data_IF_176557197387
#
_entry.id   IF_176557197387
#
_cell.length_a   1.000
_cell.length_b   1.000
_cell.length_c   1.000
_cell.angle_alpha   90.00
_cell.angle_beta   90.00
_cell.angle_gamma   90.00
#
_symmetry.space_group_name_H-M   'P 1'
#
loop_
_entity.id
_entity.type
_entity.pdbx_description
1 polymer ?
#
# COMPACT_ATOMS: atom_id res chain seq x y z
N UNK A 1 29.72 65.59 -65.63
CA UNK A 1 31.09 64.79 -66.15
C UNK A 1 30.06 63.61 -65.04
N UNK A 2 29.51 63.32 -65.32
CA UNK A 2 29.05 61.94 -66.28
C UNK A 2 30.61 61.51 -66.53
N UNK A 3 30.35 60.18 -66.84
CA UNK A 3 31.36 58.77 -66.93
C UNK A 3 32.29 58.39 -65.87
N UNK A 4 31.40 56.99 -64.98
CA UNK A 4 31.19 56.32 -65.86
C UNK A 4 31.03 55.02 -65.17
N UNK A 5 29.65 54.77 -65.35
CA UNK A 5 29.23 53.27 -65.05
C UNK A 5 29.40 51.91 -65.53
N UNK A 6 30.11 50.80 -65.29
CA UNK A 6 29.98 49.87 -65.98
C UNK A 6 30.99 49.03 -65.54
N UNK A 7 31.35 48.03 -64.61
CA UNK A 7 31.25 46.42 -64.88
C UNK A 7 30.84 45.70 -63.95
N UNK A 8 29.81 44.45 -63.82
CA UNK A 8 29.85 43.32 -63.51
C UNK A 8 29.82 43.04 -61.68
N UNK A 9 28.93 42.82 -61.18
CA UNK A 9 27.85 41.73 -61.03
C UNK A 9 29.09 40.06 -61.15
N UNK A 10 29.30 39.72 -59.93
CA UNK A 10 28.48 38.09 -59.96
C UNK A 10 29.18 37.99 -58.34
N UNK A 11 28.54 37.47 -57.53
CA UNK A 11 28.22 36.29 -56.81
C UNK A 11 29.59 35.43 -56.56
N UNK A 12 29.32 35.45 -54.66
CA UNK A 12 29.81 34.18 -54.06
C UNK A 12 29.44 34.37 -52.59
N UNK A 13 28.79 33.57 -52.43
CA UNK A 13 28.60 33.01 -51.14
C UNK A 13 27.65 33.75 -49.73
N UNK A 14 26.51 33.47 -49.56
CA UNK A 14 25.58 33.37 -48.15
C UNK A 14 25.10 32.43 -47.89
N UNK A 15 25.57 31.03 -48.53
CA UNK A 15 24.51 30.21 -48.24
C UNK A 15 24.94 29.11 -47.07
N UNK A 16 26.15 29.89 -45.94
CA UNK A 16 26.60 29.30 -45.13
C UNK A 16 26.24 29.39 -43.61
N UNK A 17 25.23 31.06 -43.84
CA UNK A 17 24.75 31.59 -42.35
C UNK A 17 23.71 30.65 -41.83
N UNK A 18 22.77 30.53 -43.05
CA UNK A 18 21.41 30.28 -42.59
C UNK A 18 21.17 28.32 -41.95
N UNK A 19 22.63 27.46 -42.60
CA UNK A 19 22.70 26.03 -41.77
C UNK A 19 23.53 26.11 -40.80
N UNK A 20 24.18 26.72 -40.76
CA UNK A 20 24.56 27.39 -38.90
C UNK A 20 23.74 27.56 -38.05
N UNK A 21 22.33 28.70 -38.62
CA UNK A 21 21.55 28.62 -37.39
C UNK A 21 20.56 27.71 -37.52
N UNK A 22 20.15 27.36 -38.46
CA UNK A 22 19.24 25.78 -38.33
C UNK A 22 19.95 24.61 -37.75
N UNK A 23 20.97 24.14 -37.44
CA UNK A 23 21.68 23.71 -36.50
C UNK A 23 21.95 23.64 -35.17
N UNK A 24 22.22 25.41 -34.99
CA UNK A 24 21.92 25.71 -33.84
C UNK A 24 20.89 26.05 -33.34
N UNK A 25 19.10 26.11 -34.00
CA UNK A 25 18.22 25.77 -33.69
C UNK A 25 17.85 23.88 -33.34
N UNK A 26 18.03 23.45 -34.26
CA UNK A 26 18.35 21.89 -33.60
C UNK A 26 18.48 21.88 -32.66
N UNK A 27 19.74 21.46 -32.24
CA UNK A 27 20.79 22.08 -31.19
C UNK A 27 20.31 22.06 -30.10
N UNK A 28 19.71 23.27 -30.30
CA UNK A 28 18.76 24.19 -28.77
C UNK A 28 17.58 23.57 -28.81
N UNK A 29 16.50 22.82 -29.53
CA UNK A 29 15.06 22.21 -29.26
C UNK A 29 15.92 20.66 -29.17
N UNK A 30 16.99 20.09 -29.23
CA UNK A 30 17.42 18.81 -28.45
C UNK A 30 17.79 18.81 -27.08
N UNK A 31 18.18 20.14 -26.55
CA UNK A 31 18.67 19.72 -25.40
C UNK A 31 17.12 20.66 -24.92
N UNK A 32 15.82 21.19 -25.48
CA UNK A 32 14.59 20.81 -24.37
C UNK A 32 13.98 20.00 -24.49
N UNK A 33 14.57 19.21 -25.20
CA UNK A 33 13.99 18.07 -25.79
C UNK A 33 14.50 16.41 -24.53
N UNK A 34 15.94 16.93 -24.08
CA UNK A 34 16.64 15.99 -23.37
C UNK A 34 16.47 16.39 -21.48
N UNK A 35 16.01 18.15 -21.54
CA UNK A 35 15.94 18.42 -20.23
C UNK A 35 14.54 17.75 -19.56
N UNK A 36 13.86 16.96 -20.09
CA UNK A 36 12.39 16.65 -19.39
C UNK A 36 12.41 15.19 -19.42
N UNK A 37 13.71 14.38 -19.03
CA UNK A 37 13.91 13.44 -18.85
C UNK A 37 14.33 12.74 -17.15
N UNK A 38 13.71 14.11 -16.69
CA UNK A 38 13.85 13.55 -14.92
C UNK A 38 13.42 12.24 -14.95
N UNK A 39 13.76 10.79 -15.00
CA UNK A 39 13.64 9.85 -14.40
C UNK A 39 12.90 10.35 -12.84
N UNK A 40 11.81 10.04 -12.29
CA UNK A 40 11.40 10.10 -10.81
C UNK A 40 12.70 8.97 -10.13
N UNK A 41 13.21 9.85 -9.48
CA UNK A 41 14.25 9.21 -8.52
C UNK A 41 13.22 8.76 -7.44
N UNK A 42 13.56 7.09 -7.62
CA UNK A 42 12.66 6.33 -6.80
C UNK A 42 13.17 6.52 -5.24
N UNK A 43 11.84 7.68 -4.23
CA UNK A 43 12.94 8.20 -3.05
C UNK A 43 11.90 6.80 -1.99
N UNK A 44 13.11 6.07 -2.04
CA UNK A 44 13.10 4.40 -1.31
C UNK A 44 13.93 5.08 0.08
N UNK A 45 13.71 4.78 0.75
CA UNK A 45 13.41 5.41 2.46
C UNK A 45 13.93 3.75 3.01
N UNK A 46 15.30 3.79 3.73
CA UNK A 46 16.08 3.16 4.43
C UNK A 46 15.34 3.02 5.91
N UNK A 47 15.33 2.00 6.62
CA UNK A 47 14.68 1.94 7.87
C UNK A 47 15.88 0.74 8.50
N UNK A 48 16.54 1.23 9.73
CA UNK A 48 17.31 0.64 10.07
C UNK A 48 16.94 -0.48 10.68
N UNK A 49 17.66 -1.45 11.31
CA UNK A 49 17.48 -3.09 12.10
C UNK A 49 16.98 -2.92 13.86
N UNK A 50 17.84 -1.97 14.44
CA UNK A 50 17.80 -2.39 15.68
C UNK A 50 16.63 -1.52 16.40
N UNK A 51 16.72 0.21 15.81
CA UNK A 51 15.46 0.78 15.94
C UNK A 51 14.56 1.31 15.23
N UNK A 52 14.86 0.62 14.20
CA UNK A 52 13.07 0.67 13.33
C UNK A 52 13.22 2.03 12.77
N UNK A 53 13.83 3.21 12.61
CA UNK A 53 14.03 4.37 12.43
C UNK A 53 14.54 4.68 10.98
N UNK A 54 14.21 5.46 10.31
CA UNK A 54 14.62 6.21 9.03
C UNK A 54 16.47 6.34 9.21
N UNK A 55 17.20 6.00 8.00
CA UNK A 55 18.40 6.19 7.86
C UNK A 55 18.52 8.29 7.52
N UNK A 56 19.19 8.87 8.07
CA UNK A 56 19.31 9.61 7.32
C UNK A 56 20.27 10.04 6.11
N UNK A 57 20.95 8.76 5.97
CA UNK A 57 21.48 8.78 4.22
C UNK A 57 21.10 7.33 3.88
N UNK A 58 21.70 6.92 2.50
CA UNK A 58 21.74 5.47 1.98
C UNK A 58 21.93 4.50 3.01
N UNK A 59 21.56 3.40 2.73
CA UNK A 59 21.91 2.00 2.99
C UNK A 59 23.20 1.40 2.74
N UNK A 60 24.41 1.81 3.01
CA UNK A 60 25.70 1.17 2.30
C UNK A 60 26.40 0.59 3.21
N UNK A 61 27.50 0.39 2.83
CA UNK A 61 28.69 -0.47 2.80
C UNK A 61 29.45 0.11 4.03
N UNK A 62 29.81 1.70 3.61
CA UNK A 62 30.67 2.59 4.03
C UNK A 62 32.25 1.71 4.19
N UNK A 63 32.57 0.80 3.21
CA UNK A 63 33.61 0.37 3.27
C UNK A 63 33.65 -0.77 3.99
N UNK A 64 33.03 -1.14 4.80
CA UNK A 64 32.63 -2.88 5.43
C UNK A 64 32.08 -3.99 4.37
N UNK A 65 32.04 -5.23 4.72
CA UNK A 65 31.32 -6.36 4.00
C UNK A 65 30.03 -6.45 4.38
N UNK A 66 28.95 -5.31 5.15
CA UNK A 66 27.70 -5.39 5.43
C UNK A 66 27.45 -3.63 5.09
N UNK A 67 25.87 -3.84 5.16
CA UNK A 67 25.24 -2.50 4.83
C UNK A 67 24.82 -1.82 6.56
N UNK A 68 24.92 -0.35 6.42
CA UNK A 68 24.16 0.29 7.86
C UNK A 68 24.31 1.50 7.25
N UNK A 69 23.29 2.60 8.13
CA UNK A 69 23.05 3.46 7.69
C UNK A 69 23.67 4.46 8.91
N UNK A 70 23.34 5.86 8.99
CA UNK A 70 23.61 6.74 10.30
C UNK A 70 21.73 7.19 10.50
N UNK A 71 21.45 6.75 11.60
CA UNK A 71 20.04 7.53 12.08
C UNK A 71 20.04 8.82 13.21
N UNK A 72 19.02 9.03 13.43
CA UNK A 72 19.23 10.33 15.06
C UNK A 72 19.70 9.40 15.94
N UNK A 73 19.74 7.87 15.81
CA UNK A 73 19.81 7.37 17.41
C UNK A 73 21.56 6.70 17.44
N UNK A 74 22.11 7.01 16.06
CA UNK A 74 23.54 6.62 15.89
C UNK A 74 23.73 5.48 14.33
N UNK A 75 25.00 5.07 14.53
CA UNK A 75 24.91 3.67 13.23
C UNK A 75 24.11 2.65 13.67
N UNK A 76 23.63 1.99 12.51
CA UNK A 76 22.98 0.57 12.84
C UNK A 76 22.69 0.17 11.58
N UNK A 77 22.44 -1.10 11.39
CA UNK A 77 22.30 -2.07 10.52
C UNK A 77 21.28 -1.68 9.34
N UNK A 78 20.91 -1.95 8.46
CA UNK A 78 19.51 -2.14 7.52
C UNK A 78 20.13 -2.87 6.08
N UNK A 79 18.89 -2.96 5.55
CA UNK A 79 18.99 -3.62 4.31
C UNK A 79 18.83 -3.08 2.55
N UNK A 80 19.16 -3.28 1.90
CA UNK A 80 19.16 -2.54 0.23
C UNK A 80 18.09 -3.05 -0.33
N UNK A 81 17.50 -4.50 -0.22
CA UNK A 81 16.28 -4.72 -0.49
C UNK A 81 15.25 -5.39 0.26
N UNK A 82 13.99 -5.46 0.28
CA UNK A 82 13.01 -6.18 1.21
C UNK A 82 13.52 -7.75 1.47
N UNK A 83 13.31 -7.92 2.51
CA UNK A 83 13.84 -9.63 3.48
C UNK A 83 15.08 -9.76 2.89
N UNK A 84 15.92 -9.17 2.39
CA UNK A 84 17.41 -9.40 2.95
C UNK A 84 18.03 -9.21 4.34
N UNK A 85 18.95 -9.69 5.00
CA UNK A 85 19.95 -9.37 5.64
C UNK A 85 20.50 -8.10 5.24
N UNK A 86 21.17 -7.12 6.55
CA UNK A 86 22.39 -6.34 6.62
C UNK A 86 23.56 -6.74 5.80
N UNK A 87 23.71 -7.84 4.73
CA UNK A 87 24.52 -8.74 4.41
C UNK A 87 24.18 -8.60 2.72
N UNK A 88 22.66 -8.32 2.77
CA UNK A 88 22.19 -8.95 0.93
C UNK A 88 21.67 -10.15 0.96
N UNK A 89 21.81 -11.07 2.08
CA UNK A 89 21.50 -12.14 1.74
C UNK A 89 19.77 -12.39 2.34
N UNK A 90 19.52 -13.34 1.55
CA UNK A 90 17.52 -13.46 1.11
C UNK A 90 17.22 -13.72 2.30
N UNK A 91 16.07 -13.41 3.07
CA UNK A 91 15.33 -14.24 4.14
C UNK A 91 14.47 -15.63 3.69
N UNK A 92 14.36 -16.05 4.62
CA UNK A 92 13.89 -17.38 4.02
C UNK A 92 12.26 -16.96 4.14
N UNK A 93 11.46 -17.83 3.48
CA UNK A 93 9.71 -17.88 3.69
C UNK A 93 9.33 -17.67 4.69
N UNK A 94 9.93 -18.77 5.41
CA UNK A 94 8.78 -18.71 6.74
C UNK A 94 9.61 -18.13 7.59
N UNK A 95 10.56 -16.49 7.88
CA UNK A 95 10.99 -16.37 8.35
C UNK A 95 11.60 -15.00 7.64
N UNK A 96 10.56 -13.99 6.99
CA UNK A 96 10.99 -12.81 6.29
C UNK A 96 11.71 -11.87 7.54
N UNK A 97 11.42 -10.76 6.94
CA UNK A 97 12.44 -9.46 8.05
C UNK A 97 11.55 -9.39 9.78
N UNK A 98 11.62 -9.45 10.21
CA UNK A 98 10.74 -9.39 11.47
C UNK A 98 11.39 -9.40 13.26
N UNK A 99 10.59 -8.62 13.67
CA UNK A 99 11.56 -8.44 15.13
C UNK A 99 11.07 -10.03 16.03
N UNK A 100 10.59 -11.06 15.71
CA UNK A 100 9.86 -12.50 16.14
C UNK A 100 10.41 -12.48 17.93
N UNK A 101 9.73 -11.27 18.29
CA UNK A 101 9.99 -11.27 19.93
C UNK A 101 11.42 -10.53 20.75
N UNK A 102 12.38 -10.00 19.83
CA UNK A 102 12.89 -9.33 19.64
C UNK A 102 13.24 -7.52 19.98
N UNK A 103 13.68 -7.09 20.05
CA UNK A 103 13.78 -5.41 19.97
C UNK A 103 14.25 -4.99 18.71
N UNK A 104 14.99 -5.91 18.08
CA UNK A 104 15.72 -5.28 16.99
C UNK A 104 14.60 -6.62 15.52
N UNK A 105 14.97 -5.97 14.35
CA UNK A 105 14.55 -6.50 13.16
C UNK A 105 15.24 -7.28 12.73
N UNK A 106 15.33 -9.04 12.54
CA UNK A 106 16.44 -9.94 11.77
C UNK A 106 15.30 -11.04 11.20
N UNK A 107 16.13 -11.87 10.36
CA UNK A 107 15.64 -13.14 9.53
C UNK A 107 16.74 -14.54 9.95
N UNK A 108 15.99 -15.63 9.13
CA UNK A 108 16.53 -16.43 8.81
C UNK A 108 17.23 -16.63 7.40
N UNK A 109 18.31 -16.25 7.24
CA UNK A 109 18.84 -16.49 6.03
C UNK A 109 18.74 -17.98 5.52
N UNK A 110 18.20 -17.75 3.76
CA UNK A 110 18.10 -18.87 2.89
C UNK A 110 19.95 -19.37 3.37
N UNK A 111 20.74 -18.89 3.36
CA UNK A 111 22.18 -19.60 3.57
C UNK A 111 22.31 -19.89 5.26
N UNK A 112 21.14 -20.33 5.67
CA UNK A 112 21.06 -21.36 7.05
C UNK A 112 21.49 -20.13 8.34
N UNK A 113 21.49 -18.93 8.57
CA UNK A 113 22.34 -18.42 9.13
C UNK A 113 21.12 -17.01 9.71
N UNK A 114 21.56 -16.61 11.08
CA UNK A 114 21.13 -15.31 11.38
C UNK A 114 21.09 -14.11 11.08
N UNK A 115 20.69 -13.35 10.59
CA UNK A 115 20.99 -11.52 9.88
C UNK A 115 19.97 -11.18 10.22
N UNK A 116 20.77 -9.28 11.01
CA UNK A 116 20.03 -8.55 10.77
C UNK A 116 19.34 -7.87 9.39
N UNK A 117 18.46 -7.32 9.88
CA UNK A 117 17.15 -6.71 8.47
C UNK A 117 16.51 -5.44 9.18
N UNK A 118 16.90 -5.13 8.17
CA UNK A 118 16.36 -3.17 7.84
C UNK A 118 15.21 -3.40 7.15
N UNK A 119 13.78 -2.54 6.71
CA UNK A 119 13.22 -2.09 5.54
C UNK A 119 13.50 -1.47 4.99
N UNK A 120 12.40 -1.40 4.08
CA UNK A 120 12.93 -0.23 3.05
C UNK A 120 11.25 0.13 2.34
N UNK A 121 10.87 1.78 2.77
CA UNK A 121 9.89 2.48 2.12
C UNK A 121 9.90 2.89 0.83
N UNK A 122 8.90 2.74 -0.49
CA UNK A 122 8.98 3.48 -1.42
C UNK A 122 8.12 5.19 -0.95
N UNK A 123 8.92 6.15 -0.38
CA UNK A 123 7.75 7.07 0.14
C UNK A 123 6.75 7.38 -1.19
N UNK A 124 6.67 7.87 -2.08
CA UNK A 124 6.03 7.91 -3.08
C UNK A 124 4.89 6.33 -3.38
N UNK A 125 5.43 5.57 -3.15
CA UNK A 125 3.73 4.63 -2.80
C UNK A 125 2.48 5.01 -2.32
N UNK A 126 1.81 5.44 -3.10
CA UNK A 126 0.37 5.65 -2.86
C UNK A 126 -0.40 4.61 -1.72
N UNK A 127 -1.24 5.09 -1.28
CA UNK A 127 -1.91 4.51 -0.19
C UNK A 127 -3.49 4.72 -0.63
N UNK A 128 -4.20 3.83 -0.03
CA UNK A 128 -5.60 3.98 -0.08
C UNK A 128 -6.08 4.86 0.92
N UNK A 129 -6.15 4.48 2.53
CA UNK A 129 -5.98 4.74 3.24
C UNK A 129 -4.74 6.04 3.95
N UNK A 130 -5.20 6.70 4.39
CA UNK A 130 -4.02 7.30 5.65
C UNK A 130 -4.51 6.73 6.85
N UNK A 131 -3.35 6.26 7.54
CA UNK A 131 -3.74 5.33 9.19
C UNK A 131 -2.44 6.66 9.87
N UNK A 132 -3.53 6.96 10.54
CA UNK A 132 -2.71 8.23 11.81
C UNK A 132 -2.60 7.40 12.95
N UNK A 133 -1.21 7.26 13.76
CA UNK A 133 -1.66 6.51 14.86
C UNK A 133 -1.66 7.23 15.93
N UNK A 134 -2.06 6.45 17.34
CA UNK A 134 -2.43 6.94 18.89
C UNK A 134 -1.58 8.16 19.41
N UNK A 135 -0.52 8.08 19.35
CA UNK A 135 0.50 8.76 20.29
C UNK A 135 0.87 10.30 19.24
N UNK A 136 1.43 9.56 18.51
CA UNK A 136 2.16 11.16 17.52
C UNK A 136 1.37 11.35 16.46
N UNK A 137 0.52 11.11 16.16
CA UNK A 137 -0.43 11.24 14.58
C UNK A 137 0.43 11.33 13.91
N UNK A 138 1.09 10.31 13.80
CA UNK A 138 2.14 9.95 12.73
C UNK A 138 1.35 9.41 11.52
N UNK A 139 1.58 9.43 10.44
CA UNK A 139 1.07 8.31 9.18
C UNK A 139 1.65 6.91 9.12
N UNK A 140 1.30 5.60 9.17
CA UNK A 140 1.81 4.65 9.41
C UNK A 140 2.15 4.18 7.87
N UNK A 141 3.27 3.53 7.74
CA UNK A 141 4.30 3.48 6.47
C UNK A 141 3.55 2.35 5.91
N UNK A 142 3.44 1.12 6.50
CA UNK A 142 2.76 -0.29 6.49
C UNK A 142 1.60 -0.29 7.03
N UNK A 143 1.07 -1.27 6.89
CA UNK A 143 -0.87 -1.56 6.84
C UNK A 143 -0.52 -1.48 8.75
N UNK A 144 -2.08 -1.11 9.23
CA UNK A 144 -2.21 -1.41 10.98
C UNK A 144 -2.58 -2.78 11.07
N UNK A 145 -1.50 -3.76 11.29
CA UNK A 145 -1.45 -5.03 12.13
C UNK A 145 -1.84 -5.35 13.45
N UNK A 146 -2.09 -6.25 13.19
CA UNK A 146 -2.34 -6.63 15.08
C UNK A 146 -1.12 -7.78 15.36
N UNK A 147 -0.88 -7.70 16.60
CA UNK A 147 -0.31 -8.19 17.27
C UNK A 147 -0.99 -9.38 18.71
N UNK A 148 -1.03 -10.91 17.84
CA UNK A 148 -2.16 -11.58 19.18
C UNK A 148 -0.96 -11.24 20.73
N UNK A 149 0.18 -11.91 20.14
CA UNK A 149 0.87 -12.08 21.88
C UNK A 149 0.88 -10.81 22.98
N UNK A 150 0.30 -9.36 22.14
CA UNK A 150 0.21 -8.02 22.82
C UNK A 150 -0.97 -7.22 22.79
N UNK A 151 -2.03 -8.08 22.02
CA UNK A 151 -3.69 -7.65 22.14
C UNK A 151 -3.91 -6.24 21.49
N UNK A 152 -3.36 -5.65 20.70
CA UNK A 152 -3.25 -4.41 19.94
C UNK A 152 -2.79 -4.30 18.45
N UNK A 153 -3.26 -3.37 17.65
CA UNK A 153 -2.92 -3.36 17.00
C UNK A 153 -2.02 -2.03 16.71
N UNK A 154 -0.52 -2.34 15.68
CA UNK A 154 0.52 -1.12 15.72
C UNK A 154 1.02 -0.95 13.85
N UNK A 155 1.40 -0.23 14.29
CA UNK A 155 1.75 0.13 12.06
C UNK A 155 3.77 0.99 12.59
N UNK A 156 4.51 0.69 11.76
CA UNK A 156 5.74 1.22 11.59
C UNK A 156 5.35 3.19 11.22
N UNK A 157 6.13 3.95 11.97
CA UNK A 157 5.92 5.50 11.56
C UNK A 157 7.42 6.40 11.50
N UNK A 158 8.04 7.10 10.76
CA UNK A 158 8.97 8.13 10.95
C UNK A 158 9.83 8.17 12.24
N UNK A 159 8.93 7.67 13.13
CA UNK A 159 9.17 7.86 14.96
C UNK A 159 9.36 6.72 15.50
N UNK A 160 9.75 5.10 14.83
CA UNK A 160 9.62 3.76 15.11
C UNK A 160 8.62 3.17 14.63
N UNK A 161 7.60 2.55 15.90
CA UNK A 161 6.34 2.16 15.51
C UNK A 161 5.38 2.66 16.76
N UNK A 162 3.95 2.88 16.66
CA UNK A 162 3.23 3.37 17.29
C UNK A 162 1.57 2.57 16.94
N UNK A 163 0.95 2.74 17.72
CA UNK A 163 -0.34 2.36 18.31
C UNK A 163 -1.30 2.70 16.62
N UNK A 164 -2.65 2.00 16.08
CA UNK A 164 -2.86 2.51 15.12
C UNK A 164 -4.44 1.78 15.10
N UNK A 165 -5.98 2.25 14.80
CA UNK A 165 -7.06 1.40 14.50
C UNK A 165 -7.23 0.61 12.79
N UNK A 166 -7.52 -0.48 12.72
CA UNK A 166 -7.41 -0.92 11.53
C UNK A 166 -8.75 -0.44 10.76
N UNK A 167 -9.52 0.20 11.56
CA UNK A 167 -11.20 0.27 10.82
C UNK A 167 -11.42 1.84 11.65
N UNK A 168 -12.39 2.39 10.62
CA UNK A 168 -12.32 3.63 11.82
C UNK A 168 -13.48 4.02 12.57
N UNK A 169 -13.29 4.40 13.73
CA UNK A 169 -14.14 4.48 14.82
C UNK A 169 -14.25 3.40 15.22
N UNK A 170 -13.19 2.98 15.45
CA UNK A 170 -12.29 1.62 16.79
C UNK A 170 -11.16 1.79 17.33
N UNK A 171 -11.15 2.04 18.56
CA UNK A 171 -9.78 1.32 19.17
C UNK A 171 -8.46 1.08 18.68
N UNK A 172 -7.72 1.47 18.87
CA UNK A 172 -6.27 0.64 18.32
C UNK A 172 -6.04 -0.98 19.70
N UNK A 173 -7.57 -1.41 20.20
CA UNK A 173 -7.68 -2.76 19.95
C UNK A 173 -8.84 -3.56 18.90
N UNK A 174 -9.28 -2.39 18.61
CA UNK A 174 -10.11 -3.06 18.00
C UNK A 174 -11.53 -3.21 18.43
N UNK A 175 -12.09 -2.17 19.72
CA UNK A 175 -12.68 -2.45 20.31
C UNK A 175 -13.95 -0.91 19.51
N UNK A 176 -15.26 -1.11 19.60
CA UNK A 176 -16.22 -0.05 18.52
C UNK A 176 -16.47 1.37 19.52
N UNK A 177 -15.97 2.21 18.83
CA UNK A 177 -16.13 3.59 19.49
C UNK A 177 -17.47 3.64 19.91
N UNK A 178 -18.09 4.31 20.61
CA UNK A 178 -19.91 4.89 20.73
C UNK A 178 -19.95 5.61 19.60
N UNK A 179 -21.57 5.77 19.50
CA UNK A 179 -21.53 6.61 18.48
C UNK A 179 -22.45 7.36 18.52
N UNK A 180 -22.34 8.06 19.73
CA UNK A 180 -22.22 9.57 20.41
C UNK A 180 -20.84 10.36 21.05
N UNK A 181 -19.71 9.30 20.68
CA UNK A 181 -18.60 10.10 20.75
C UNK A 181 -17.42 9.08 20.08
N UNK A 182 -17.19 9.16 18.94
CA UNK A 182 -16.62 8.93 17.61
C UNK A 182 -15.00 9.22 17.77
N UNK A 183 -14.31 8.53 17.34
CA UNK A 183 -12.54 8.42 16.97
C UNK A 183 -12.43 9.82 16.89
N UNK A 184 -11.80 10.24 18.09
CA UNK A 184 -10.81 12.05 17.48
C UNK A 184 -10.29 12.50 18.21
N UNK A 185 -9.55 14.04 18.27
CA UNK A 185 -9.09 14.57 18.71
C UNK A 185 -9.77 15.09 20.41
N UNK A 186 -10.85 15.38 20.21
CA UNK A 186 -11.49 15.92 21.58
C UNK A 186 -10.66 17.35 22.48
N UNK A 187 -10.28 17.91 21.42
CA UNK A 187 -9.36 18.87 21.82
C UNK A 187 -8.34 18.24 22.80
N UNK A 188 -7.95 16.90 22.69
CA UNK A 188 -6.64 16.22 23.27
C UNK A 188 -5.59 16.10 22.29
N UNK A 189 -4.43 16.05 22.48
CA UNK A 189 -2.97 15.49 21.73
C UNK A 189 -2.60 14.32 21.31
N UNK A 190 -4.05 13.59 21.26
CA UNK A 190 -4.06 12.32 20.86
C UNK A 190 -5.50 11.79 20.35
N UNK A 191 -5.81 10.98 19.72
CA UNK A 191 -7.35 10.57 19.26
C UNK A 191 -7.54 9.50 20.65
N UNK A 192 -8.93 9.64 21.03
CA UNK A 192 -9.28 8.27 21.69
C UNK A 192 -10.82 9.10 21.68
N UNK A 193 -11.56 7.52 21.71
CA UNK A 193 -13.04 7.60 22.11
C UNK A 193 -13.44 6.82 23.38
N UNK A 194 -15.15 6.91 23.55
CA UNK A 194 -15.66 5.99 24.59
C UNK A 194 -16.01 5.18 23.98
N UNK A 195 -15.97 3.73 24.65
CA UNK A 195 -16.25 2.48 24.08
C UNK A 195 -17.62 2.01 25.43
N UNK A 196 -18.19 0.98 25.23
CA UNK A 196 -19.49 0.35 25.94
C UNK A 196 -17.98 -0.70 27.85
N UNK A 197 -16.89 -0.70 27.11
CA UNK A 197 -15.66 -0.69 28.06
C UNK A 197 -15.04 0.72 28.80
N UNK A 198 -15.56 1.59 28.46
CA UNK A 198 -14.71 2.66 29.30
C UNK A 198 -14.58 3.78 28.18
N UNK A 199 -13.43 4.37 28.41
CA UNK A 199 -12.20 4.99 27.65
C UNK A 199 -11.15 4.53 26.75
N UNK A 200 -10.50 4.63 25.71
CA UNK A 200 -9.66 3.88 25.01
C UNK A 200 -9.24 4.58 23.90
N UNK A 201 -7.89 4.40 23.66
CA UNK A 201 -7.34 4.91 22.27
C UNK A 201 -7.81 4.73 20.94
N UNK A 202 -7.36 5.58 20.14
CA UNK A 202 -7.92 5.51 18.71
C UNK A 202 -7.08 5.96 17.76
N UNK A 203 -6.19 5.35 16.68
CA UNK A 203 -5.88 6.15 15.45
C UNK A 203 -7.10 7.04 14.39
N UNK A 204 -6.66 7.75 13.94
CA UNK A 204 -7.77 8.32 13.15
C UNK A 204 -7.11 7.48 11.68
N UNK A 205 -7.71 7.51 10.40
CA UNK A 205 -7.98 7.56 9.49
C UNK A 205 -8.78 8.44 8.83
N UNK A 206 -7.81 9.12 7.82
CA UNK A 206 -8.27 10.48 6.90
C UNK A 206 -7.60 9.54 4.79
N UNK A 207 -8.82 10.35 4.23
CA UNK A 207 -8.59 10.06 2.90
C UNK A 207 -6.92 9.49 2.46
N UNK A 208 -6.91 8.63 1.64
CA UNK A 208 -5.52 8.75 0.65
C UNK A 208 -5.82 8.94 -0.47
N UNK A 209 -5.70 7.91 -1.81
CA UNK A 209 -6.48 7.84 -3.11
C UNK A 209 -7.70 7.51 -2.53
N UNK A 210 -8.20 7.08 -1.76
CA UNK A 210 -9.61 6.35 -1.64
C UNK A 210 -10.02 7.30 -0.38
N UNK A 211 -11.66 7.93 -0.30
CA UNK A 211 -12.49 8.51 0.85
C UNK A 211 -13.70 7.75 1.09
N UNK A 212 -14.57 7.63 2.09
CA UNK A 212 -15.51 7.27 2.56
C UNK A 212 -16.42 8.34 1.89
N UNK A 213 -17.52 7.78 1.00
CA UNK A 213 -18.74 8.35 0.46
C UNK A 213 -19.86 8.26 1.55
N UNK A 214 -20.04 9.76 1.90
CA UNK A 214 -21.13 10.09 2.95
C UNK A 214 -22.27 10.18 1.89
N UNK A 215 -23.39 9.12 2.34
CA UNK A 215 -24.75 8.76 1.60
C UNK A 215 -25.37 10.14 1.15
N UNK A 216 -25.82 10.86 0.38
CA UNK A 216 -26.58 11.53 0.50
C UNK A 216 -27.96 11.70 -0.50
N UNK A 217 -29.03 10.81 0.22
CA UNK A 217 -30.26 10.09 0.12
C UNK A 217 -30.09 8.51 -0.49
N UNK A 218 -30.85 7.97 -0.25
CA UNK A 218 -31.09 6.50 -0.44
C UNK A 218 -31.13 5.76 -1.36
N UNK A 219 -29.97 6.04 -2.56
CA UNK A 219 -29.42 5.31 -3.67
C UNK A 219 -28.08 5.23 -4.42
N UNK A 220 -27.63 5.21 -3.44
CA UNK A 220 -25.55 5.01 -3.74
C UNK A 220 -25.39 4.00 -2.74
N UNK A 221 -25.23 2.94 -3.51
CA UNK A 221 -24.46 1.59 -2.39
C UNK A 221 -22.51 1.44 -2.94
N UNK A 222 -22.60 2.68 -3.39
CA UNK A 222 -20.97 2.96 -3.11
C UNK A 222 -20.55 3.39 -1.75
N UNK A 223 -20.01 2.54 -1.23
CA UNK A 223 -19.09 3.12 -0.17
C UNK A 223 -18.41 3.87 -0.07
N UNK A 224 -16.81 3.86 -0.82
CA UNK A 224 -15.76 3.67 -1.05
C UNK A 224 -15.34 4.49 -2.38
N UNK A 225 -14.80 5.44 -2.87
CA UNK A 225 -14.49 6.16 -4.46
C UNK A 225 -13.18 6.18 -4.18
N UNK A 226 -12.31 5.74 -5.02
CA UNK A 226 -10.80 5.95 -5.25
C UNK A 226 -10.31 6.32 -6.47
N UNK A 227 -9.07 7.31 -6.13
CA UNK A 227 -8.70 7.91 -7.45
C UNK A 227 -7.52 7.30 -7.77
N UNK A 228 -7.35 6.40 -8.41
CA UNK A 228 -6.06 5.64 -8.85
C UNK A 228 -5.38 6.26 -10.08
N UNK A 229 -4.06 7.02 -9.96
CA UNK A 229 -3.24 7.44 -11.24
C UNK A 229 -2.45 6.41 -11.55
N UNK A 230 -2.70 5.60 -13.11
CA UNK A 230 -1.41 5.35 -13.89
C UNK A 230 -0.77 6.10 -14.49
N UNK A 231 -0.13 5.67 -15.07
CA UNK A 231 1.31 6.11 -15.62
C UNK A 231 0.60 7.01 -17.10
N UNK A 232 -0.54 6.71 -17.27
CA UNK A 232 -1.12 7.16 -18.67
C UNK A 232 -2.30 7.59 -18.14
N UNK A 233 -3.19 7.44 -17.42
CA UNK A 233 -4.50 7.73 -17.11
C UNK A 233 -4.75 7.89 -15.80
N UNK A 234 -5.85 8.63 -15.53
CA UNK A 234 -6.85 8.74 -13.85
C UNK A 234 -7.67 7.79 -13.64
N UNK A 235 -7.80 6.71 -13.55
CA UNK A 235 -9.32 5.81 -13.26
C UNK A 235 -9.92 6.41 -12.30
N UNK A 236 -11.20 5.77 -11.89
CA UNK A 236 -12.01 5.83 -10.61
C UNK A 236 -12.39 4.90 -10.09
N UNK A 237 -12.30 4.40 -9.13
CA UNK A 237 -12.36 3.17 -8.64
C UNK A 237 -13.74 3.15 -7.73
N UNK A 238 -14.71 2.34 -7.83
CA UNK A 238 -16.01 2.49 -7.05
C UNK A 238 -16.25 1.12 -6.20
N UNK A 239 -16.45 1.15 -5.10
CA UNK A 239 -16.91 -0.01 -4.18
C UNK A 239 -18.07 0.27 -3.66
N UNK A 240 -18.87 -1.23 -4.50
CA UNK A 240 -20.41 -0.81 -4.45
C UNK A 240 -20.96 -2.08 -3.42
N UNK A 241 -21.54 -1.90 -2.31
CA UNK A 241 -22.12 -2.82 -1.34
C UNK A 241 -23.54 -3.34 -1.98
N UNK A 242 -23.44 -4.74 -2.17
CA UNK A 242 -24.36 -5.52 -2.46
C UNK A 242 -24.47 -6.44 -1.13
N UNK A 243 -26.42 -6.69 -0.54
CA UNK A 243 -26.44 -7.19 0.41
C UNK A 243 -26.30 -9.15 0.03
N UNK A 244 -25.37 -9.59 0.60
CA UNK A 244 -25.17 -10.66 0.80
C UNK A 244 -25.52 -11.71 1.88
N UNK A 245 -26.52 -12.42 1.83
CA UNK A 245 -27.17 -13.25 2.82
C UNK A 245 -26.06 -14.40 2.98
N UNK A 246 -25.23 -14.81 2.44
CA UNK A 246 -24.27 -15.76 2.81
C UNK A 246 -23.19 -15.19 3.58
N UNK A 247 -22.57 -13.93 3.60
CA UNK A 247 -21.76 -13.47 4.56
C UNK A 247 -21.99 -14.01 5.86
N UNK A 248 -21.58 -14.38 6.59
CA UNK A 248 -21.55 -14.81 7.97
C UNK A 248 -21.36 -13.35 9.17
N UNK A 249 -22.53 -13.08 9.77
CA UNK A 249 -22.12 -12.24 11.00
C UNK A 249 -21.35 -13.11 12.05
N UNK A 250 -21.01 -14.38 12.35
CA UNK A 250 -20.47 -14.86 13.57
C UNK A 250 -18.93 -14.56 13.03
N UNK A 251 -17.77 -13.63 11.87
CA UNK A 251 -16.65 -13.26 11.99
C UNK A 251 -15.90 -12.30 13.12
N UNK A 252 -16.71 -11.83 14.16
CA UNK A 252 -16.36 -11.64 15.66
C UNK A 252 -15.28 -12.27 15.77
N UNK A 253 -15.67 -13.53 16.38
CA UNK A 253 -14.20 -14.90 16.63
C UNK A 253 -12.92 -13.98 15.99
N UNK A 254 -13.26 -14.04 14.73
CA UNK A 254 -11.36 -14.08 14.36
C UNK A 254 -11.20 -12.65 13.43
N UNK A 255 -11.96 -11.41 14.28
CA UNK A 255 -11.79 -10.12 13.61
C UNK A 255 -10.77 -9.61 13.22
N UNK A 256 -9.57 -9.58 14.52
CA UNK A 256 -8.34 -9.60 14.24
C UNK A 256 -7.37 -9.95 13.45
N UNK A 257 -7.69 -11.63 13.24
CA UNK A 257 -7.03 -12.59 12.55
C UNK A 257 -7.41 -12.00 10.95
N UNK A 258 -8.54 -11.87 10.48
CA UNK A 258 -9.19 -11.36 9.56
C UNK A 258 -8.57 -10.05 9.07
N UNK A 259 -8.29 -9.31 9.49
CA UNK A 259 -7.54 -7.97 9.28
C UNK A 259 -5.85 -8.57 8.88
N UNK A 260 -5.42 -9.00 9.92
CA UNK A 260 -4.35 -9.76 9.45
C UNK A 260 -4.22 -9.97 8.27
N UNK A 261 -5.24 -11.51 8.04
CA UNK A 261 -5.42 -12.55 6.78
C UNK A 261 -5.41 -11.40 5.53
N UNK A 262 -6.02 -10.47 5.26
CA UNK A 262 -6.22 -9.51 4.07
C UNK A 262 -5.32 -8.43 3.94
N UNK A 263 -3.66 -8.42 5.06
CA UNK A 263 -3.15 -7.60 4.97
C UNK A 263 -2.16 -8.34 4.14
N UNK A 264 -2.26 -9.58 3.76
CA UNK A 264 -1.24 -10.61 3.16
C UNK A 264 -2.13 -10.90 1.80
N UNK A 265 -2.72 -9.97 1.22
CA UNK A 265 -3.36 -10.98 -0.14
C UNK A 265 -2.68 -10.12 -1.11
N UNK A 266 -2.36 -10.82 -1.98
CA UNK A 266 -1.18 -10.43 -3.16
C UNK A 266 -2.13 -11.16 -4.64
N UNK A 267 -2.13 -10.15 -5.43
CA UNK A 267 -2.91 -10.44 -6.81
C UNK A 267 -2.23 -11.68 -7.67
N UNK A 268 -0.91 -12.46 -7.18
CA UNK A 268 -0.31 -13.13 -7.87
C UNK A 268 -1.47 -14.54 -7.20
N UNK A 269 -2.42 -14.46 -6.52
CA UNK A 269 -2.90 -15.40 -6.34
C UNK A 269 -4.18 -15.32 -7.14
N UNK A 270 -4.64 -14.55 -7.44
CA UNK A 270 -5.76 -14.54 -8.60
C UNK A 270 -5.22 -15.73 -9.98
N UNK A 271 -4.35 -15.82 -10.08
CA UNK A 271 -3.99 -16.96 -11.20
C UNK A 271 -2.65 -18.04 -10.82
N UNK A 272 -2.96 -18.78 -9.39
CA UNK A 272 -2.01 -19.32 -9.02
C UNK A 272 -1.23 -20.44 -10.17
N UNK A 273 0.49 -20.34 -10.27
CA UNK A 273 1.38 -21.00 -10.99
C UNK A 273 0.56 -22.68 -10.21
N UNK A 274 1.48 -23.29 -10.96
CA UNK A 274 1.30 -25.11 -10.37
C UNK A 274 1.88 -24.86 -8.67
N UNK A 275 2.40 -24.58 -8.46
CA UNK A 275 2.98 -24.73 -6.92
C UNK A 275 2.49 -23.31 -6.14
N UNK A 276 2.15 -22.33 -6.47
CA UNK A 276 1.34 -21.42 -5.99
C UNK A 276 0.91 -21.74 -4.83
N UNK A 277 0.82 -21.92 -3.29
CA UNK A 277 0.03 -22.27 -2.44
C UNK A 277 -0.81 -21.07 -2.17
N UNK A 278 -2.14 -21.01 -2.10
CA UNK A 278 -2.90 -19.95 -1.99
C UNK A 278 -2.77 -19.84 -0.34
N UNK A 279 -2.68 -18.46 0.04
CA UNK A 279 -2.65 -18.27 1.04
C UNK A 279 -3.40 -18.93 2.55
N UNK A 280 -3.46 -19.67 3.47
CA UNK A 280 -4.02 -20.30 4.28
C UNK A 280 -3.49 -19.72 5.63
N UNK A 281 -4.26 -19.80 6.83
CA UNK A 281 -3.76 -19.60 8.71
C UNK A 281 -4.56 -20.81 8.78
N UNK A 282 -4.54 -21.00 9.81
CA UNK A 282 -5.12 -22.24 10.78
C UNK A 282 -6.46 -21.98 10.79
N UNK A 283 -7.00 -21.25 11.03
CA UNK A 283 -8.36 -21.27 11.12
C UNK A 283 -8.90 -20.62 9.79
N UNK A 284 -8.42 -19.66 8.52
CA UNK A 284 -9.00 -19.16 7.14
C UNK A 284 -8.31 -19.73 6.35
N UNK A 285 -8.98 -19.28 5.31
CA UNK A 285 -8.29 -19.49 3.58
C UNK A 285 -8.79 -18.53 2.90
N UNK A 286 -8.32 -18.22 1.68
CA UNK A 286 -8.61 -17.67 0.52
C UNK A 286 -9.01 -18.34 -0.42
N UNK A 287 -10.33 -18.16 -1.45
CA UNK A 287 -10.99 -18.69 -1.90
C UNK A 287 -10.60 -17.91 -3.38
N UNK A 288 -10.59 -18.54 -5.05
CA UNK A 288 -10.74 -17.69 -5.53
C UNK A 288 -11.75 -18.69 -7.12
N UNK A 289 -12.66 -18.31 -7.25
CA UNK A 289 -13.46 -18.92 -8.00
C UNK A 289 -13.67 -17.57 -9.26
N UNK A 290 -13.83 -18.53 -10.50
CA UNK A 290 -14.22 -17.57 -12.05
C UNK A 290 -15.91 -17.97 -12.24
N UNK A 291 -16.17 -16.56 -12.10
CA UNK A 291 -17.85 -16.45 -12.38
C UNK A 291 -17.78 -15.87 -13.74
N UNK A 292 -19.25 -16.21 -14.49
CA UNK A 292 -19.35 -15.87 -15.94
C UNK A 292 -20.89 -15.33 -15.74
N UNK A 293 -20.81 -13.95 -16.09
CA UNK A 293 -22.07 -13.25 -15.95
C UNK A 293 -23.38 -13.33 -17.59
N UNK A 294 -24.35 -13.42 -17.43
CA UNK A 294 -24.99 -14.06 -18.86
C UNK A 294 -24.62 -13.00 -20.17
N UNK A 295 -23.61 -11.62 -20.13
CA UNK A 295 -23.05 -10.84 -20.65
C UNK A 295 -21.58 -11.57 -21.16
N UNK A 296 -21.33 -12.76 -20.93
CA UNK A 296 -20.04 -13.26 -20.90
C UNK A 296 -18.71 -13.21 -20.32
N UNK A 297 -18.91 -11.48 -19.84
CA UNK A 297 -17.99 -11.37 -19.28
C UNK A 297 -17.43 -12.01 -17.57
N UNK A 298 -16.62 -12.48 -17.72
CA UNK A 298 -15.49 -12.99 -16.55
C UNK A 298 -14.89 -12.27 -15.81
N UNK A 299 -15.45 -12.97 -14.29
CA UNK A 299 -15.51 -12.20 -12.91
C UNK A 299 -14.00 -12.64 -12.09
N UNK A 300 -13.47 -11.87 -11.35
CA UNK A 300 -12.91 -13.17 -9.96
C UNK A 300 -13.98 -12.82 -8.99
N UNK A 301 -14.45 -14.25 -8.17
CA UNK A 301 -14.90 -13.80 -7.12
C UNK A 301 -13.91 -14.23 -6.33
N UNK A 302 -13.60 -13.69 -5.20
CA UNK A 302 -12.67 -13.77 -4.19
C UNK A 302 -13.56 -13.80 -2.92
N UNK A 303 -13.07 -14.66 -2.08
CA UNK A 303 -13.94 -14.96 -0.41
C UNK A 303 -12.56 -15.24 0.30
N UNK A 304 -12.88 -14.91 1.77
CA UNK A 304 -12.51 -15.70 2.71
C UNK A 304 -13.27 -16.38 3.26
N UNK A 305 -13.16 -17.67 3.79
CA UNK A 305 -13.69 -18.49 4.67
C UNK A 305 -13.04 -19.38 5.38
N UNK A 306 -13.85 -19.79 6.47
CA UNK A 306 -13.48 -20.47 7.96
C UNK A 306 -13.21 -21.48 6.92
N UNK A 307 -11.81 -22.21 7.51
CA UNK A 307 -11.26 -23.90 7.77
C UNK A 307 -12.20 -25.21 8.62
N UNK A 308 -12.23 -24.50 9.73
CA UNK A 308 -12.37 -25.75 10.57
C UNK A 308 -14.39 -25.69 10.27
N UNK A 309 -15.02 -26.92 10.65
CA UNK A 309 -16.13 -27.76 9.90
C UNK A 309 -17.41 -26.44 10.39
N UNK A 310 -18.29 -26.31 9.04
CA UNK A 310 -19.89 -25.95 9.07
C UNK A 310 -20.62 -27.11 9.72
N UNK A 311 -20.99 -25.83 11.13
CA UNK A 311 -22.20 -26.57 11.40
C UNK A 311 -23.33 -26.56 10.25
N UNK A 312 -24.44 -27.60 10.37
CA UNK A 312 -25.40 -27.81 9.25
C UNK A 312 -25.96 -26.97 9.18
N UNK A 313 -25.99 -25.89 8.21
CA UNK A 313 -26.71 -24.69 7.77
C UNK A 313 -26.04 -23.15 8.01
N UNK A 314 -25.06 -23.40 8.42
CA UNK A 314 -24.34 -21.85 8.74
C UNK A 314 -23.20 -21.70 7.15
N UNK A 315 -23.22 -20.50 7.03
CA UNK A 315 -22.09 -20.29 6.31
C UNK A 315 -21.11 -19.87 6.55
N UNK A 316 -19.83 -20.37 5.94
CA UNK A 316 -18.62 -20.36 6.59
C UNK A 316 -17.55 -18.88 5.80
N UNK A 317 -18.41 -18.04 4.93
CA UNK A 317 -17.74 -17.26 4.09
C UNK A 317 -17.76 -15.46 4.96
N UNK A 318 -17.19 -15.10 5.40
CA UNK A 318 -16.48 -13.98 6.25
C UNK A 318 -16.67 -12.54 5.27
N UNK A 319 -15.90 -12.43 4.32
CA UNK A 319 -15.97 -11.61 3.09
C UNK A 319 -15.97 -11.95 1.43
N UNK A 320 -16.69 -11.29 0.97
CA UNK A 320 -16.56 -11.76 -0.92
C UNK A 320 -16.14 -9.92 -1.53
N UNK A 321 -15.66 -10.33 -2.55
CA UNK A 321 -14.94 -9.44 -3.04
C UNK A 321 -15.14 -9.83 -4.61
N UNK A 322 -16.13 -8.94 -5.55
CA UNK A 322 -15.97 -9.44 -7.18
C UNK A 322 -15.34 -7.98 -7.79
N UNK A 323 -14.29 -8.78 -8.99
CA UNK A 323 -13.70 -7.89 -9.50
C UNK A 323 -13.78 -8.67 -10.84
N UNK A 324 -14.10 -7.48 -11.94
CA UNK A 324 -13.93 -7.77 -13.32
C UNK A 324 -12.74 -8.23 -13.72
N UNK A 325 -12.23 -9.89 -14.55
CA UNK A 325 -11.25 -9.93 -14.88
C UNK A 325 -10.07 -9.11 -15.69
N UNK A 326 -10.83 -8.43 -16.47
CA UNK A 326 -9.84 -7.37 -17.21
C UNK A 326 -9.38 -6.45 -16.63
N UNK A 327 -9.99 -6.11 -15.28
CA UNK A 327 -9.77 -4.86 -14.86
C UNK A 327 -8.48 -5.36 -14.03
N UNK A 328 -7.65 -4.57 -14.10
CA UNK A 328 -5.67 -5.05 -13.46
C UNK A 328 -5.83 -3.83 -12.21
N UNK A 329 -6.84 -4.30 -11.45
CA UNK A 329 -7.05 -3.89 -9.90
C UNK A 329 -5.91 -4.06 -9.09
N UNK A 330 -5.04 -3.18 -8.60
CA UNK A 330 -4.15 -3.31 -7.53
C UNK A 330 -4.23 -3.97 -6.57
N UNK A 331 -3.24 -4.90 -5.64
CA UNK A 331 -3.39 -5.05 -4.81
C UNK A 331 -4.07 -4.50 -3.24
N UNK A 332 -3.63 -3.20 -2.93
CA UNK A 332 -3.83 -2.70 -2.00
C UNK A 332 -5.61 -2.19 -2.14
N UNK A 333 -6.24 -2.10 -3.37
CA UNK A 333 -7.58 -2.35 -3.39
C UNK A 333 -8.55 -3.29 -3.26
N UNK A 334 -8.02 -4.14 -3.90
CA UNK A 334 -8.73 -5.63 -3.45
C UNK A 334 -8.22 -5.87 -2.14
N UNK A 335 -7.22 -5.37 -1.28
CA UNK A 335 -7.32 -5.61 0.65
C UNK A 335 -8.36 -4.72 1.17
N UNK A 336 -8.66 -3.39 0.68
CA UNK A 336 -9.71 -2.44 1.18
C UNK A 336 -10.77 -2.98 0.92
N UNK A 337 -10.92 -3.64 -0.01
CA UNK A 337 -12.24 -4.12 -0.87
C UNK A 337 -12.49 -5.58 0.12
N UNK A 338 -11.46 -6.17 0.61
CA UNK A 338 -11.80 -7.38 1.73
C UNK A 338 -12.36 -6.85 2.77
N UNK A 339 -11.41 -5.61 3.30
CA UNK A 339 -11.97 -5.06 4.81
C UNK A 339 -13.16 -4.58 4.67
N UNK A 340 -13.59 -3.54 3.74
CA UNK A 340 -15.38 -3.38 3.73
C UNK A 340 -15.92 -4.50 3.56
N UNK A 341 -16.10 -5.24 2.63
CA UNK A 341 -16.69 -6.30 2.78
C UNK A 341 -17.09 -7.22 4.33
N UNK A 342 -15.89 -7.28 4.77
CA UNK A 342 -15.89 -7.88 6.50
C UNK A 342 -17.06 -6.95 6.97
N UNK A 343 -16.53 -5.56 7.09
CA UNK A 343 -16.98 -4.58 8.03
C UNK A 343 -18.20 -4.42 7.79
N UNK A 344 -19.17 -4.50 6.61
CA UNK A 344 -20.36 -4.76 6.23
C UNK A 344 -21.08 -5.71 6.14
N UNK A 345 -20.53 -6.60 6.11
CA UNK A 345 -20.77 -8.09 6.12
C UNK A 345 -21.97 -8.11 4.81
N UNK A 346 -21.20 -7.77 3.83
CA UNK A 346 -21.50 -7.47 2.35
C UNK A 346 -20.96 -7.94 1.57
N UNK A 347 -21.20 -8.74 -0.22
CA UNK A 347 -20.53 -8.72 -1.40
C UNK A 347 -20.02 -7.04 -1.54
N UNK A 348 -19.09 -6.92 -2.02
CA UNK A 348 -18.26 -5.60 -2.60
C UNK A 348 -17.94 -6.44 -3.65
N UNK A 349 -18.72 -5.01 -4.78
CA UNK A 349 -17.88 -5.12 -6.37
C UNK A 349 -17.19 -3.79 -6.70
N UNK A 350 -16.02 -4.16 -6.99
CA UNK A 350 -15.07 -3.20 -6.92
C UNK A 350 -14.98 -3.21 -8.69
N UNK A 351 -15.41 -1.90 -9.29
CA UNK A 351 -15.90 -1.08 -10.67
C UNK A 351 -14.78 -0.74 -10.89
N UNK A 352 -14.32 -0.02 -11.98
CA UNK A 352 -13.07 0.63 -13.04
C UNK A 352 -14.03 1.73 -13.52
N UNK A 353 -13.75 2.91 -13.76
CA UNK A 353 -14.47 3.72 -14.92
C UNK A 353 -13.09 4.49 -15.31
#
# INVERSE_FOLDING_TARGET
>A
MFELLRKASANHKNSNMGKIEQKLTLFLIFIVLIGWTEGKENTTKYYSSYYGIPCDEDCDTHGKSYFWCYTKKGWDYCSTKENTDYKGEPCREDHLCGKYGKSYYWCYTKGDNWGYCGFLRNAEEPKTLLYKTVTYMSECWDECLYIEKKDYFRCHTDEGWDYCSPLPDVTYKNEPCRLDHYCGTHGSGHAWCYTNSGSDNCGLISPGECQYIIPRKEDSQTLISCIWNDEKNQKEIKFNAEPDLTVSTEGSTWKNEIINFIARWKNAYLNPEPNTKLTTSENLRFEVQKLVNEDEKEYYNLQIMVNVYSQSGKSNKLAQVVILEQDKVPDRFVRLAFVESFRHQTRIFVQIN
#
